data_IF_141095288422
#
_entry.id   IF_141095288422
#
_cell.length_a   1.000
_cell.length_b   1.000
_cell.length_c   1.000
_cell.angle_alpha   90.00
_cell.angle_beta   90.00
_cell.angle_gamma   90.00
#
_symmetry.space_group_name_H-M   'P 1'
#
loop_
_entity.id
_entity.type
_entity.pdbx_description
1 polymer ?
#
# COMPACT_ATOMS: atom_id res chain seq x y z
N UNK A 1 10.48 9.69 16.53
CA UNK A 1 10.77 10.40 15.02
C UNK A 1 11.89 10.49 14.73
N UNK A 2 12.49 9.80 13.59
CA UNK A 2 14.12 9.75 13.19
C UNK A 2 14.25 10.96 12.52
N UNK A 3 13.98 11.77 12.61
CA UNK A 3 14.08 13.25 11.81
C UNK A 3 14.50 13.51 10.17
N UNK A 4 13.62 12.37 9.59
CA UNK A 4 13.82 11.94 8.09
C UNK A 4 12.78 12.43 7.59
N UNK A 5 13.04 13.10 5.81
CA UNK A 5 12.10 13.75 5.38
C UNK A 5 10.87 12.65 4.90
N UNK A 6 10.01 12.20 4.81
CA UNK A 6 8.80 11.58 4.24
C UNK A 6 8.62 12.25 2.94
N UNK A 7 8.29 11.81 1.67
CA UNK A 7 7.44 12.44 0.58
C UNK A 7 6.65 11.60 0.70
N UNK A 8 5.33 12.49 0.98
CA UNK A 8 3.91 12.22 0.48
C UNK A 8 3.09 13.22 -0.18
N UNK A 9 2.93 11.99 -1.49
CA UNK A 9 2.34 12.88 -2.27
C UNK A 9 0.30 12.85 -2.22
N UNK A 10 -0.02 13.71 -2.31
CA UNK A 10 -1.56 13.73 -2.26
C UNK A 10 -2.68 13.33 -3.66
N UNK A 11 -2.71 11.89 -3.33
CA UNK A 11 -3.77 11.25 -4.19
C UNK A 11 -5.08 11.08 -3.75
N UNK A 12 -5.38 12.21 -3.00
CA UNK A 12 -6.95 12.40 -2.53
C UNK A 12 -8.09 12.63 -3.76
N UNK A 13 -7.56 13.62 -4.85
CA UNK A 13 -8.54 13.29 -6.00
C UNK A 13 -8.48 12.38 -7.04
N UNK A 14 -7.24 11.82 -6.82
CA UNK A 14 -6.88 10.54 -7.51
C UNK A 14 -7.94 9.34 -6.93
N UNK A 15 -7.89 8.75 -5.35
CA UNK A 15 -8.41 8.34 -4.92
C UNK A 15 -10.11 7.82 -5.19
N UNK A 16 -10.45 9.55 -5.04
CA UNK A 16 -12.03 9.56 -5.19
C UNK A 16 -13.01 8.99 -6.68
N UNK A 17 -11.38 9.10 -7.66
CA UNK A 17 -12.01 8.06 -8.81
C UNK A 17 -11.59 7.31 -9.26
N UNK A 18 -10.86 6.65 -8.37
CA UNK A 18 -10.57 5.15 -8.76
C UNK A 18 -11.30 4.27 -7.62
N UNK A 19 -11.45 2.83 -8.48
CA UNK A 19 -12.66 2.03 -8.18
C UNK A 19 -12.19 1.65 -7.06
N UNK A 20 -12.83 1.41 -6.15
CA UNK A 20 -12.19 1.06 -4.41
C UNK A 20 -12.23 -0.36 -4.89
N UNK A 21 -11.13 -1.45 -4.95
CA UNK A 21 -11.08 -2.72 -4.04
C UNK A 21 -11.70 -3.17 -2.68
N UNK A 22 -12.69 -3.28 -2.63
CA UNK A 22 -13.52 -3.72 -1.60
C UNK A 22 -13.31 -5.35 -1.65
N UNK A 23 -11.86 -5.55 -1.18
CA UNK A 23 -11.64 -7.11 -0.83
C UNK A 23 -11.70 -7.57 0.73
N UNK A 24 -12.96 -8.46 1.00
CA UNK A 24 -13.21 -8.83 2.56
C UNK A 24 -11.94 -9.46 3.37
N UNK A 25 -12.23 -8.25 4.10
CA UNK A 25 -10.63 -8.98 4.94
C UNK A 25 -11.73 -9.55 6.25
N UNK A 26 -10.87 -10.43 6.87
CA UNK A 26 -11.41 -11.72 7.47
C UNK A 26 -11.65 -10.49 8.49
N UNK A 27 -12.84 -11.05 9.91
CA UNK A 27 -12.53 -10.86 11.38
C UNK A 27 -11.59 -10.75 11.96
N UNK A 28 -10.54 -9.94 12.82
CA UNK A 28 -9.53 -10.47 13.73
C UNK A 28 -9.88 -11.94 14.52
N UNK A 29 -10.99 -12.37 14.68
CA UNK A 29 -11.48 -13.25 15.30
C UNK A 29 -11.06 -14.99 14.60
N UNK A 30 -12.02 -14.92 12.94
CA UNK A 30 -11.57 -15.36 12.43
C UNK A 30 -9.80 -16.18 12.10
N UNK A 31 -9.13 -14.72 11.99
CA UNK A 31 -7.63 -15.18 12.33
C UNK A 31 -7.22 -16.09 13.04
N UNK A 32 -7.73 -15.60 14.54
CA UNK A 32 -6.97 -16.21 15.43
C UNK A 32 -7.51 -17.49 15.52
N UNK A 33 -8.63 -18.06 15.16
CA UNK A 33 -9.07 -19.47 15.21
C UNK A 33 -8.29 -20.02 13.93
N UNK A 34 -7.94 -19.55 13.17
CA UNK A 34 -7.06 -20.33 12.20
C UNK A 34 -5.69 -20.49 12.80
N UNK A 35 -5.48 -19.88 13.59
CA UNK A 35 -3.89 -20.14 14.33
C UNK A 35 -4.08 -20.85 15.55
N UNK A 36 -5.26 -21.50 16.00
CA UNK A 36 -5.42 -22.08 16.67
C UNK A 36 -4.50 -23.75 16.83
N UNK A 37 -3.94 -24.20 17.75
CA UNK A 37 -3.21 -25.52 17.71
C UNK A 37 -2.03 -25.71 17.30
N UNK A 38 -1.50 -23.92 16.75
CA UNK A 38 0.28 -23.99 16.61
C UNK A 38 0.76 -23.38 17.77
N UNK A 39 2.27 -24.10 18.03
CA UNK A 39 2.73 -23.80 18.69
C UNK A 39 4.19 -22.48 18.63
N UNK A 40 4.52 -22.38 17.45
CA UNK A 40 5.33 -21.19 17.06
C UNK A 40 4.77 -20.33 15.92
N UNK A 41 4.88 -19.61 15.91
CA UNK A 41 4.21 -18.05 15.21
C UNK A 41 5.81 -17.72 15.10
N UNK A 42 5.63 -17.27 13.34
CA UNK A 42 6.41 -16.40 12.46
C UNK A 42 5.91 -14.94 11.99
N UNK A 43 6.16 -14.03 12.03
CA UNK A 43 5.58 -12.55 11.19
C UNK A 43 6.93 -12.28 10.14
N UNK A 44 6.18 -11.92 9.06
CA UNK A 44 7.05 -11.24 7.61
C UNK A 44 6.83 -10.00 7.40
N UNK A 45 7.36 -9.23 8.12
CA UNK A 45 6.78 -7.86 7.72
C UNK A 45 7.49 -7.38 6.52
N UNK A 46 6.63 -6.81 5.72
CA UNK A 46 6.61 -6.32 3.71
C UNK A 46 6.71 -4.33 4.35
N UNK A 47 7.37 -4.06 5.24
CA UNK A 47 7.70 -2.82 4.93
C UNK A 47 7.52 -1.46 3.99
N UNK A 48 8.38 -2.01 2.99
CA UNK A 48 8.74 -1.93 1.15
C UNK A 48 7.54 -2.00 0.19
N UNK A 49 6.57 -3.43 0.66
CA UNK A 49 5.56 -3.66 -0.18
C UNK A 49 4.92 -2.98 -1.10
N UNK A 50 4.77 -1.77 -0.82
CA UNK A 50 4.32 -0.47 -1.78
C UNK A 50 4.84 -0.98 -3.26
N UNK A 51 6.21 -0.21 -2.62
CA UNK A 51 7.34 -0.11 -4.16
C UNK A 51 8.11 -1.11 -4.74
N UNK A 52 7.80 -2.26 -3.90
CA UNK A 52 7.87 -3.77 -4.65
C UNK A 52 6.77 -4.61 -5.79
N UNK A 53 6.06 -4.18 -5.43
CA UNK A 53 4.39 -4.33 -6.41
C UNK A 53 4.62 -3.25 -7.37
N UNK A 54 4.54 -3.76 -8.88
CA UNK A 54 4.69 -3.28 -9.61
C UNK A 54 3.02 -3.10 -10.30
N UNK A 55 2.91 -1.14 -10.65
CA UNK A 55 1.75 -0.21 -11.48
C UNK A 55 1.37 -1.25 -12.37
N UNK A 56 0.35 -1.67 -12.85
CA UNK A 56 -0.12 -1.67 -14.66
C UNK A 56 0.03 -0.97 -15.43
N UNK A 57 0.94 -1.09 -16.32
CA UNK A 57 1.18 -0.29 -17.52
C UNK A 57 0.44 1.44 -17.94
N UNK A 58 -0.74 0.88 -17.79
CA UNK A 58 -1.89 1.64 -18.57
C UNK A 58 -2.27 2.45 -17.12
N UNK A 59 -1.62 2.10 -16.24
CA UNK A 59 -2.36 3.12 -14.94
C UNK A 59 -1.49 3.79 -14.46
N UNK A 60 0.55 3.71 -14.93
CA UNK A 60 1.14 4.05 -14.54
C UNK A 60 1.00 6.26 -14.45
N UNK A 61 0.51 6.44 -16.02
CA UNK A 61 0.34 8.05 -16.29
C UNK A 61 -0.85 8.45 -14.94
N UNK A 62 -1.49 7.44 -14.34
CA UNK A 62 -2.44 7.92 -13.09
C UNK A 62 -1.66 8.41 -11.52
N UNK A 63 -0.83 7.50 -12.04
CA UNK A 63 0.26 7.98 -10.56
C UNK A 63 1.14 8.99 -10.56
N UNK A 64 1.05 9.50 -11.86
CA UNK A 64 1.73 10.66 -12.04
C UNK A 64 1.85 11.77 -10.89
N UNK A 65 3.11 12.35 -10.21
CA UNK A 65 3.16 13.48 -9.59
C UNK A 65 4.09 14.42 -9.83
N UNK A 66 3.61 15.91 -9.19
CA UNK A 66 4.75 17.05 -10.29
C UNK A 66 5.47 17.38 -8.49
N UNK A 67 6.65 17.53 -8.70
CA UNK A 67 7.75 18.34 -7.70
C UNK A 67 8.22 19.97 -8.54
N UNK A 68 8.30 20.66 -7.83
CA UNK A 68 9.09 21.81 -8.53
C UNK A 68 10.30 21.62 -9.17
N UNK A 69 11.03 20.84 -9.34
CA UNK A 69 12.43 20.27 -10.19
C UNK A 69 11.76 19.05 -11.82
N UNK A 70 10.72 18.80 -11.44
CA UNK A 70 9.82 17.60 -12.61
C UNK A 70 8.38 16.80 -12.95
N UNK A 71 8.09 16.21 -13.63
CA UNK A 71 7.16 15.24 -13.13
C UNK A 71 8.01 14.08 -13.16
N UNK A 72 6.71 13.00 -12.54
CA UNK A 72 7.14 11.96 -12.50
C UNK A 72 6.22 10.67 -12.14
N UNK A 73 6.56 9.55 -12.38
CA UNK A 73 5.61 8.31 -12.24
C UNK A 73 6.19 7.24 -11.83
N UNK A 74 5.63 6.52 -10.92
CA UNK A 74 5.70 5.08 -10.45
C UNK A 74 5.05 3.97 -11.16
#
# INVERSE_FOLDING_TARGET
KDGSFRMCIDYRELNKLTVKNRYPLPMIDDLFDQLQGSSIYSKIDLRSGYHQLRVREQDIPKMAFRTRYGHYEF
#
